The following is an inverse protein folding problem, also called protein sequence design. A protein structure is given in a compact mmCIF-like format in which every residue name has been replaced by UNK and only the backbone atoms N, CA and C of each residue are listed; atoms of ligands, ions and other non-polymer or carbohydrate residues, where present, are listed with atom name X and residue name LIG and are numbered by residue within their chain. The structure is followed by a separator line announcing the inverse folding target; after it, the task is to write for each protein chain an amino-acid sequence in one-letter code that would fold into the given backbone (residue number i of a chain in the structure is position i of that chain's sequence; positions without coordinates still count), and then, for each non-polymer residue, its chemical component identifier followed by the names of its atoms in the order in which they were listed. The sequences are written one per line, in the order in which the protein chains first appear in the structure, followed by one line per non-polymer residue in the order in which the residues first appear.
data_IF_345997188027
#
_entry.id   IF_345997188027
#
_cell.length_a   1.000
_cell.length_b   1.000
_cell.length_c   1.000
_cell.angle_alpha   90.00
_cell.angle_beta   90.00
_cell.angle_gamma   90.00
#
_symmetry.space_group_name_H-M   'P 1'
#
loop_
_entity.id
_entity.type
_entity.pdbx_description
1 polymer ?
#
# COMPACT_ATOMS: atom_id res chain seq x y z
N UNK A 1 13.98 -21.20 21.01
CA UNK A 1 13.54 -19.99 20.11
C UNK A 1 14.65 -19.21 19.99
N UNK A 2 14.30 -19.13 18.31
CA UNK A 2 15.30 -18.39 17.75
C UNK A 2 14.86 -16.52 17.96
N UNK A 3 15.95 -16.22 18.90
CA UNK A 3 16.17 -14.77 19.03
C UNK A 3 16.98 -14.11 17.91
N UNK A 4 16.36 -13.12 17.66
CA UNK A 4 16.97 -12.14 16.32
C UNK A 4 17.20 -10.70 17.11
N UNK A 5 18.74 -10.48 17.30
CA UNK A 5 19.38 -9.15 17.88
C UNK A 5 19.61 -7.77 16.64
N UNK A 6 18.96 -6.81 17.05
CA UNK A 6 18.94 -6.03 16.04
C UNK A 6 18.92 -4.30 16.48
N UNK A 7 19.89 -3.60 16.10
CA UNK A 7 20.22 -2.18 16.97
C UNK A 7 20.07 -2.51 18.43
N UNK A 8 20.65 -3.74 18.94
CA UNK A 8 20.82 -3.69 20.33
C UNK A 8 19.63 -4.23 20.97
N UNK A 9 18.53 -4.79 20.54
CA UNK A 9 17.12 -5.18 20.93
C UNK A 9 17.08 -6.55 20.22
N UNK A 10 16.37 -7.48 21.48
CA UNK A 10 16.15 -8.74 20.90
C UNK A 10 14.58 -9.11 20.85
N UNK A 11 14.37 -9.55 19.69
CA UNK A 11 13.10 -9.55 19.00
C UNK A 11 12.96 -11.54 18.61
N UNK A 12 11.96 -11.76 19.75
CA UNK A 12 11.57 -13.10 19.71
C UNK A 12 10.01 -12.70 19.33
N UNK A 13 9.40 -14.09 18.63
CA UNK A 13 7.99 -14.06 18.32
C UNK A 13 7.64 -15.52 18.77
N UNK A 14 5.84 -15.12 18.47
CA UNK A 14 4.98 -16.40 18.71
C UNK A 14 4.92 -16.90 17.47
N UNK A 15 5.01 -18.02 17.17
CA UNK A 15 4.26 -18.85 15.84
C UNK A 15 3.30 -18.75 15.88
N UNK A 16 2.18 -18.85 16.37
CA UNK A 16 0.69 -18.39 16.22
C UNK A 16 0.31 -16.77 15.67
N UNK A 17 1.21 -15.99 16.35
CA UNK A 17 1.33 -14.53 15.54
C UNK A 17 1.74 -14.43 13.98
N UNK A 18 2.66 -15.34 13.97
CA UNK A 18 3.23 -15.21 12.54
C UNK A 18 2.26 -16.19 11.70
N UNK A 19 1.74 -16.90 12.13
CA UNK A 19 0.62 -17.54 11.69
C UNK A 19 -0.68 -16.64 11.40
N UNK A 20 -0.71 -16.40 12.56
CA UNK A 20 -2.20 -14.81 11.87
C UNK A 20 -1.59 -14.31 10.82
N UNK A 21 -0.54 -13.53 11.35
CA UNK A 21 -0.01 -12.52 10.54
C UNK A 21 -0.77 -13.27 9.00
N UNK A 22 -0.15 -14.24 8.26
CA UNK A 22 0.13 -14.65 6.95
C UNK A 22 -1.26 -14.67 6.62
N UNK A 23 -2.29 -15.54 7.69
CA UNK A 23 -3.92 -15.37 6.90
C UNK A 23 -4.59 -14.34 7.48
N UNK A 24 -4.41 -13.96 8.56
CA UNK A 24 -5.28 -12.53 8.80
C UNK A 24 -4.76 -11.21 7.79
N UNK A 25 -3.70 -11.01 7.57
CA UNK A 25 -3.04 -10.31 6.72
C UNK A 25 -4.18 -10.24 5.19
N UNK A 26 -4.12 -11.21 4.23
CA UNK A 26 -4.77 -11.04 3.29
C UNK A 26 -6.44 -11.32 3.74
N UNK A 27 -7.19 -11.43 4.44
CA UNK A 27 -8.16 -11.36 4.87
C UNK A 27 -8.81 -10.06 5.49
N UNK A 28 -8.26 -9.15 6.39
CA UNK A 28 -8.06 -7.87 6.39
C UNK A 28 -8.03 -7.02 5.50
N UNK A 29 -6.91 -7.28 4.65
CA UNK A 29 -6.76 -6.30 2.98
C UNK A 29 -8.32 -6.57 2.34
N UNK A 30 -8.67 -7.64 2.04
CA UNK A 30 -9.98 -7.86 1.19
C UNK A 30 -11.24 -7.67 1.96
N UNK A 31 -11.18 -7.27 3.22
CA UNK A 31 -12.31 -6.85 4.52
C UNK A 31 -12.27 -5.25 3.74
N UNK A 32 -11.12 -4.60 4.13
CA UNK A 32 -10.76 -3.39 3.98
C UNK A 32 -11.23 -2.83 2.75
N UNK A 33 -10.58 -3.63 1.56
CA UNK A 33 -10.84 -3.62 0.18
C UNK A 33 -12.64 -3.54 -0.13
N UNK A 34 -12.92 -4.58 -0.03
CA UNK A 34 -14.38 -4.47 -0.03
C UNK A 34 -15.23 -3.97 0.73
N UNK A 35 -14.99 -3.26 2.07
CA UNK A 35 -15.69 -1.77 2.31
C UNK A 35 -15.42 -1.04 1.60
N UNK A 36 -14.37 -0.24 1.34
CA UNK A 36 -13.91 1.01 0.58
C UNK A 36 -14.99 0.52 -1.16
N UNK A 37 -15.28 -0.55 -1.67
CA UNK A 37 -16.40 -1.09 -2.62
C UNK A 37 -17.32 -0.23 -2.35
N UNK A 38 -17.63 -0.73 -1.06
CA UNK A 38 -19.03 0.10 -0.78
C UNK A 38 -19.12 1.33 -0.38
N UNK A 39 -17.78 1.64 0.21
CA UNK A 39 -18.26 3.17 0.48
C UNK A 39 -17.62 4.28 -0.94
N UNK A 40 -17.62 3.84 -2.12
CA UNK A 40 -17.00 4.12 -3.09
C UNK A 40 -17.12 5.73 -3.53
N UNK A 41 -18.43 5.86 -3.32
CA UNK A 41 -18.89 7.84 -3.47
C UNK A 41 -17.80 8.34 -3.26
N UNK A 42 -17.61 8.08 -1.82
CA UNK A 42 -16.88 8.81 -0.59
C UNK A 42 -15.06 8.83 -1.06
N UNK A 43 -14.72 7.57 -1.94
CA UNK A 43 -13.47 7.69 -2.41
C UNK A 43 -13.09 8.33 -3.77
N UNK A 44 -13.94 7.94 -4.55
CA UNK A 44 -13.60 8.60 -6.09
C UNK A 44 -13.80 9.95 -5.76
N UNK A 45 -15.02 10.50 -5.57
CA UNK A 45 -14.97 12.27 -5.70
C UNK A 45 -13.76 13.13 -5.63
N UNK A 46 -13.36 12.34 -4.48
CA UNK A 46 -11.96 13.96 -3.75
C UNK A 46 -11.19 13.72 -4.90
N UNK A 47 -10.85 12.40 -5.19
CA UNK A 47 -9.59 11.75 -6.10
C UNK A 47 -9.69 12.66 -7.52
N UNK A 48 -11.14 12.30 -8.03
CA UNK A 48 -11.35 12.83 -9.40
C UNK A 48 -11.22 14.36 -9.49
N UNK A 49 -11.97 14.90 -8.23
CA UNK A 49 -11.73 16.91 -8.32
C UNK A 49 -10.51 16.81 -7.99
N UNK A 50 -9.45 16.81 -7.61
CA UNK A 50 -8.00 17.27 -6.88
C UNK A 50 -7.63 16.44 -8.47
N UNK A 51 -7.56 15.26 -8.81
CA UNK A 51 -6.46 15.32 -10.11
C UNK A 51 -6.89 16.74 -11.15
N UNK A 52 -8.24 16.80 -11.46
CA UNK A 52 -8.96 17.62 -12.26
C UNK A 52 -7.95 18.82 -12.13
N UNK A 53 -7.97 19.25 -10.84
CA UNK A 53 -8.06 20.78 -9.86
C UNK A 53 -6.30 20.96 -10.28
N UNK A 54 -5.37 19.65 -10.15
CA UNK A 54 -4.06 19.72 -10.01
C UNK A 54 -3.80 19.66 -11.72
N UNK A 55 -4.54 19.16 -12.49
CA UNK A 55 -3.63 18.79 -14.16
C UNK A 55 -3.96 20.50 -14.71
N UNK A 56 -5.09 21.40 -14.17
CA UNK A 56 -5.64 22.50 -14.78
C UNK A 56 -4.81 23.71 -13.94
N UNK A 57 -4.11 23.32 -12.81
CA UNK A 57 -3.44 24.15 -11.99
C UNK A 57 -2.08 24.31 -12.72
N UNK A 58 -1.31 22.27 -13.38
CA UNK A 58 0.05 22.54 -14.05
C UNK A 58 0.25 22.87 -15.16
N UNK A 59 -0.96 22.34 -16.11
CA UNK A 59 -0.55 22.25 -17.34
C UNK A 59 -1.08 23.32 -18.39
N UNK A 60 -2.02 24.27 -17.90
CA UNK A 60 -2.86 25.29 -18.92
C UNK A 60 -3.14 24.63 -19.76
N UNK A 61 -3.62 23.39 -19.94
CA UNK A 61 -4.26 22.76 -21.10
C UNK A 61 -5.98 23.03 -21.20
N UNK A 62 -6.31 23.86 -20.18
CA UNK A 62 -7.25 24.50 -19.59
C UNK A 62 -9.12 24.01 -19.72
N UNK A 63 -8.99 22.56 -20.26
CA UNK A 63 -10.31 22.24 -20.31
C UNK A 63 -10.68 20.69 -20.00
N UNK A 64 -9.46 20.10 -18.80
CA UNK A 64 -10.22 19.05 -18.09
C UNK A 64 -10.86 19.44 -17.31
N UNK A 65 -11.90 18.22 -17.17
CA UNK A 65 -12.98 18.15 -16.46
C UNK A 65 -13.58 16.64 -15.91
N UNK A 66 -14.50 16.61 -15.21
CA UNK A 66 -14.97 15.26 -14.40
C UNK A 66 -16.61 15.18 -14.73
N UNK A 67 -16.97 14.00 -14.69
CA UNK A 67 -17.99 13.92 -15.06
C UNK A 67 -18.93 12.65 -14.10
N UNK A 68 -20.10 12.81 -13.80
CA UNK A 68 -20.87 10.65 -12.97
C UNK A 68 -21.82 11.13 -13.38
N UNK A 69 -21.76 9.11 -14.10
CA UNK A 69 -22.87 8.92 -14.67
C UNK A 69 -23.38 7.96 -13.61
N UNK A 70 -24.70 8.01 -12.79
CA UNK A 70 -25.36 7.08 -12.19
C UNK A 70 -25.54 5.83 -12.55
N UNK A 71 -25.63 5.36 -14.28
CA UNK A 71 -26.12 4.15 -14.89
C UNK A 71 -24.87 3.23 -14.50
N UNK A 72 -23.52 3.57 -14.29
CA UNK A 72 -22.61 2.48 -13.55
C UNK A 72 -22.43 3.05 -12.30
N UNK A 73 -23.09 2.17 -11.11
CA UNK A 73 -23.20 1.60 -9.93
C UNK A 73 -21.78 1.83 -9.50
N UNK A 74 -20.52 1.18 -10.17
CA UNK A 74 -20.06 0.65 -9.21
C UNK A 74 -18.15 1.52 -10.19
N UNK A 75 -18.34 2.54 -11.13
CA UNK A 75 -17.42 3.55 -11.79
C UNK A 75 -17.82 4.51 -12.71
N UNK A 76 -19.20 5.24 -11.79
CA UNK A 76 -19.95 6.09 -12.44
C UNK A 76 -19.04 7.28 -12.59
N UNK A 77 -17.64 7.31 -11.87
CA UNK A 77 -16.83 8.47 -12.36
C UNK A 77 -15.96 8.70 -13.84
N UNK A 78 -16.10 9.68 -14.33
CA UNK A 78 -15.09 9.81 -15.87
C UNK A 78 -14.51 10.91 -15.46
N UNK A 79 -13.09 11.18 -16.29
CA UNK A 79 -12.54 12.29 -16.43
C UNK A 79 -12.45 12.58 -18.15
N UNK A 80 -13.08 13.90 -18.30
CA UNK A 80 -13.24 14.60 -19.66
C UNK A 80 -11.89 15.31 -20.01
N UNK A 81 -11.15 14.33 -20.78
CA UNK A 81 -10.20 14.80 -21.51
C UNK A 81 -9.93 15.91 -22.55
N UNK A 82 -9.28 16.77 -22.91
CA UNK A 82 -9.63 18.12 -24.30
C UNK A 82 -9.25 17.11 -25.12
N UNK A 83 -9.89 17.18 -26.03
CA UNK A 83 -9.28 16.73 -27.70
C UNK A 83 -9.48 15.16 -27.92
N UNK A 84 -9.53 14.40 -26.39
CA UNK A 84 -9.76 12.68 -26.43
C UNK A 84 -11.19 12.27 -26.28
N UNK A 85 -11.74 13.23 -25.15
CA UNK A 85 -13.30 12.20 -24.96
C UNK A 85 -13.13 12.05 -23.49
N UNK A 86 -14.11 11.26 -22.93
CA UNK A 86 -14.27 10.49 -21.42
C UNK A 86 -13.26 9.54 -21.33
N UNK A 87 -12.81 9.35 -19.90
CA UNK A 87 -12.00 8.09 -19.76
C UNK A 87 -12.76 7.90 -18.59
N UNK A 88 -13.21 6.54 -18.40
CA UNK A 88 -13.92 6.07 -17.30
C UNK A 88 -12.79 5.96 -16.05
N UNK A 89 -12.85 6.15 -14.46
CA UNK A 89 -11.93 5.91 -13.65
C UNK A 89 -12.34 5.27 -12.53
N UNK A 90 -12.20 3.87 -12.25
CA UNK A 90 -12.63 2.69 -11.42
C UNK A 90 -11.70 2.76 -10.29
N UNK A 91 -12.37 1.87 -9.01
CA UNK A 91 -11.60 2.07 -8.11
C UNK A 91 -9.80 1.31 -8.30
N UNK A 92 -9.64 0.77 -9.48
CA UNK A 92 -8.48 0.33 -9.40
C UNK A 92 -7.31 1.57 -9.82
N UNK A 93 -7.91 2.56 -10.04
CA UNK A 93 -7.72 3.97 -10.43
C UNK A 93 -7.63 4.93 -9.13
N UNK A 94 -7.82 4.35 -8.13
CA UNK A 94 -7.95 5.25 -6.62
C UNK A 94 -6.88 5.40 -5.26
N UNK A 95 -6.42 3.62 -5.98
CA UNK A 95 -4.66 3.01 -5.24
C UNK A 95 -5.33 2.03 -3.59
N UNK A 96 -6.59 2.36 -3.36
CA UNK A 96 -7.45 1.87 -2.61
C UNK A 96 -6.81 0.27 -2.57
N UNK A 97 -6.43 -0.54 -3.32
CA UNK A 97 -5.84 -1.72 -3.64
C UNK A 97 -4.89 -1.90 -2.77
N UNK A 98 -3.89 -0.97 -3.08
CA UNK A 98 -2.27 -1.06 -2.38
C UNK A 98 -2.95 -0.63 -0.74
N UNK A 99 -3.52 0.57 -0.61
CA UNK A 99 -3.53 0.72 0.95
C UNK A 99 -4.44 -0.51 1.62
N UNK A 100 -5.21 -0.89 0.79
CA UNK A 100 -6.03 -2.47 1.81
C UNK A 100 -4.71 -3.34 1.69
N UNK A 101 -4.31 -3.54 1.17
CA UNK A 101 -3.16 -4.71 1.06
C UNK A 101 -1.88 -3.78 2.38
N UNK A 102 -1.20 -2.53 2.45
CA UNK A 102 -0.59 -2.61 3.06
C UNK A 102 -1.19 -2.40 4.62
N UNK A 103 -2.33 -2.15 4.78
CA UNK A 103 -3.20 -1.97 6.01
C UNK A 103 -3.50 -2.85 6.76
N UNK A 104 -3.68 -4.41 5.68
CA UNK A 104 -3.80 -5.42 6.27
C UNK A 104 -2.33 -5.74 6.77
N UNK A 105 -1.25 -5.78 6.33
CA UNK A 105 -0.06 -6.01 6.62
C UNK A 105 0.10 -5.17 7.52
N UNK A 106 0.25 -4.14 8.01
CA UNK A 106 0.66 -3.21 9.21
C UNK A 106 -0.16 -3.71 10.42
N UNK A 107 -1.31 -3.52 10.09
CA UNK A 107 -2.37 -3.98 11.18
C UNK A 107 -1.95 -5.89 11.80
N UNK A 108 -1.39 -6.48 11.38
CA UNK A 108 -1.26 -7.85 11.31
C UNK A 108 0.41 -7.73 11.70
N UNK A 109 1.42 -7.19 11.94
CA UNK A 109 2.20 -7.28 11.89
C UNK A 109 2.88 -8.44 13.17
N UNK A 110 3.12 -8.80 13.21
CA UNK A 110 3.49 -10.07 14.64
C UNK A 110 4.42 -8.88 15.67
N UNK A 111 3.96 -9.17 16.99
CA UNK A 111 4.57 -8.31 17.90
C UNK A 111 5.63 -9.07 18.24
N UNK A 112 6.54 -8.54 19.13
CA UNK A 112 7.87 -9.09 20.11
C UNK A 112 7.40 -9.63 21.19
N UNK A 113 7.92 -10.72 21.83
CA UNK A 113 7.53 -10.86 23.01
C UNK A 113 8.38 -9.70 24.14
N UNK A 114 9.27 -9.48 23.59
CA UNK A 114 10.36 -8.51 24.60
C UNK A 114 9.66 -7.00 24.61
N UNK A 115 9.26 -6.60 26.25
CA UNK A 115 8.22 -5.49 26.54
C UNK A 115 8.36 -4.28 26.33
N UNK A 116 10.21 -4.34 26.06
CA UNK A 116 10.92 -3.12 25.49
C UNK A 116 10.57 -2.81 23.96
N UNK A 117 10.82 -3.75 23.28
CA UNK A 117 10.16 -3.10 21.90
C UNK A 117 9.03 -3.46 21.40
N UNK A 118 7.94 -4.02 22.29
CA UNK A 118 6.72 -4.14 21.83
C UNK A 118 6.09 -2.21 22.21
N UNK A 119 6.50 -1.51 22.92
CA UNK A 119 6.41 -0.43 23.91
C UNK A 119 5.76 0.14 22.79
N UNK A 120 4.54 0.93 22.75
CA UNK A 120 3.49 2.07 21.86
C UNK A 120 3.74 1.49 20.24
N UNK A 121 3.46 -0.02 20.34
CA UNK A 121 3.49 -0.65 19.23
C UNK A 121 2.50 -0.53 18.36
N UNK A 122 1.33 -0.20 19.25
CA UNK A 122 0.06 0.13 18.38
C UNK A 122 0.13 1.82 17.15
N UNK A 123 0.71 2.53 18.54
CA UNK A 123 0.64 3.75 17.31
C UNK A 123 1.94 3.89 16.87
N UNK A 124 2.94 3.58 16.41
CA UNK A 124 4.01 2.71 15.54
C UNK A 124 3.52 2.50 14.24
N UNK A 125 1.97 1.06 14.53
CA UNK A 125 1.49 0.68 14.05
C UNK A 125 0.33 2.17 12.82
N UNK A 126 -0.39 2.42 13.65
CA UNK A 126 -0.96 3.78 13.39
C UNK A 126 -0.10 4.90 12.58
N UNK A 127 1.13 5.31 12.80
CA UNK A 127 1.74 6.33 12.37
C UNK A 127 2.27 5.84 10.82
N UNK A 128 2.19 4.27 10.40
CA UNK A 128 2.97 4.00 9.42
C UNK A 128 1.27 3.95 8.43
N UNK A 129 0.34 3.41 9.26
CA UNK A 129 -1.17 3.00 8.34
C UNK A 129 -1.32 4.92 7.67
N UNK A 130 -1.32 5.67 8.96
CA UNK A 130 -1.41 7.14 8.45
C UNK A 130 -0.74 7.71 7.06
N UNK A 131 0.98 7.54 7.26
CA UNK A 131 1.69 7.64 6.20
C UNK A 131 1.78 7.37 5.37
N UNK A 132 1.62 5.66 5.23
CA UNK A 132 1.80 4.42 4.17
C UNK A 132 -0.06 5.17 2.84
N UNK A 133 -0.83 5.23 3.72
CA UNK A 133 -2.04 5.67 3.21
C UNK A 133 -1.79 6.95 1.91
N UNK A 134 -1.17 7.95 3.47
CA UNK A 134 -1.09 9.71 2.76
C UNK A 134 -0.41 9.37 1.72
N UNK A 135 0.98 8.68 1.77
CA UNK A 135 1.74 8.64 0.20
C UNK A 135 1.24 7.69 -0.72
N UNK A 136 0.47 6.97 -0.74
CA UNK A 136 -0.18 6.15 -1.72
C UNK A 136 -1.19 7.27 -2.48
N UNK A 137 -2.30 7.71 -1.58
CA UNK A 137 -3.01 8.29 -2.01
C UNK A 137 -2.27 9.81 -2.92
N UNK A 138 -1.40 11.09 -2.38
CA UNK A 138 -0.64 11.68 -3.06
C UNK A 138 0.21 11.12 -4.80
N UNK A 139 0.87 9.62 -4.33
CA UNK A 139 0.87 9.01 -5.73
C UNK A 139 0.12 8.33 -6.42
N UNK A 140 -1.02 8.14 -6.41
CA UNK A 140 -2.26 8.21 -6.89
C UNK A 140 -2.91 9.36 -7.97
N UNK A 141 -3.10 10.21 -7.09
CA UNK A 141 -3.11 11.63 -7.70
C UNK A 141 -1.68 12.16 -8.62
N UNK A 142 -0.72 11.85 -8.49
CA UNK A 142 0.34 12.07 -9.27
C UNK A 142 0.36 11.23 -10.58
N UNK A 143 0.09 10.29 -10.37
CA UNK A 143 0.03 9.24 -11.55
C UNK A 143 -1.15 9.18 -12.46
N UNK A 144 -2.33 10.04 -12.12
CA UNK A 144 -3.23 10.16 -13.12
C UNK A 144 -3.21 11.71 -13.82
N UNK A 145 -2.46 12.65 -13.02
CA UNK A 145 -2.36 13.77 -13.66
C UNK A 145 -1.47 13.55 -14.57
N UNK A 146 -0.11 12.82 -14.67
CA UNK A 146 0.69 12.35 -15.75
C UNK A 146 0.04 11.39 -16.50
N UNK A 147 -0.44 10.66 -16.32
CA UNK A 147 -1.18 10.03 -17.68
C UNK A 147 -2.19 10.35 -18.35
N UNK A 148 -3.14 11.06 -18.08
CA UNK A 148 -4.30 12.23 -18.48
C UNK A 148 -3.69 13.38 -19.04
N UNK A 149 -2.11 14.19 -18.70
CA UNK A 149 -1.23 15.20 -19.55
C UNK A 149 -0.79 14.33 -21.00
N UNK A 150 -0.69 12.97 -20.42
CA UNK A 150 0.30 12.42 -21.73
C UNK A 150 -0.64 12.18 -23.07
N UNK A 151 -1.82 11.20 -21.89
CA UNK A 151 -2.92 11.07 -23.01
C UNK A 151 -3.63 12.75 -23.84
N UNK A 152 -3.65 13.51 -23.33
CA UNK A 152 -4.20 14.50 -23.80
C UNK A 152 -2.96 15.25 -25.35
N UNK A 153 -1.87 15.24 -24.62
CA UNK A 153 -0.59 15.08 -25.60
C UNK A 153 -0.61 14.12 -26.79
N UNK A 154 -1.17 12.92 -26.63
CA UNK A 154 -1.71 12.43 -27.63
C UNK A 154 -1.11 11.04 -27.71
N UNK A 155 -0.48 10.88 -26.51
CA UNK A 155 -0.05 9.27 -26.27
C UNK A 155 -1.23 8.39 -26.39
N UNK A 156 -0.92 7.06 -26.62
CA UNK A 156 -2.02 6.16 -26.57
C UNK A 156 -2.07 5.89 -24.71
N UNK A 157 -3.35 5.50 -24.81
CA UNK A 157 -3.93 5.18 -23.49
C UNK A 157 -3.34 3.77 -22.95
N UNK A 158 -3.49 2.77 -23.71
CA UNK A 158 -2.62 1.48 -22.87
C UNK A 158 -1.51 1.54 -22.62
N UNK A 159 -0.45 2.32 -23.25
CA UNK A 159 0.44 2.12 -23.27
C UNK A 159 1.19 2.75 -21.66
N UNK A 160 0.68 4.13 -21.29
CA UNK A 160 1.06 5.02 -20.55
C UNK A 160 0.36 4.56 -19.40
N UNK A 161 -0.86 3.86 -19.22
CA UNK A 161 -1.55 3.20 -18.01
C UNK A 161 -0.85 1.99 -17.68
N UNK A 162 -0.18 1.09 -18.61
CA UNK A 162 -0.09 -0.55 -17.87
C UNK A 162 1.49 0.53 -17.41
N UNK A 163 2.23 1.03 -18.58
CA UNK A 163 3.64 1.43 -17.91
C UNK A 163 3.65 2.46 -16.49
N UNK A 164 2.97 2.78 -16.73
CA UNK A 164 2.98 4.01 -15.31
C UNK A 164 2.47 3.53 -14.36
N UNK A 165 1.49 2.17 -14.16
CA UNK A 165 0.83 1.79 -13.36
C UNK A 165 1.77 0.64 -12.98
N UNK A 166 2.82 0.13 -13.52
CA UNK A 166 3.69 -0.68 -13.06
C UNK A 166 4.87 0.15 -12.25
N UNK A 167 5.21 1.61 -12.58
CA UNK A 167 6.08 1.99 -11.98
C UNK A 167 5.61 2.63 -10.66
N UNK A 168 4.25 1.91 -10.08
CA UNK A 168 4.08 2.24 -8.77
C UNK A 168 4.28 1.23 -7.92
N UNK A 169 5.00 0.23 -8.57
CA UNK A 169 5.74 -0.76 -7.81
C UNK A 169 6.49 -0.49 -6.86
N UNK A 170 7.80 0.25 -7.76
CA UNK A 170 8.54 0.92 -6.75
C UNK A 170 8.30 2.00 -5.30
N UNK A 171 7.79 2.36 -5.88
CA UNK A 171 6.56 3.43 -4.58
C UNK A 171 6.05 2.60 -3.44
N UNK A 172 5.84 0.92 -3.51
CA UNK A 172 5.61 -0.02 -2.61
C UNK A 172 6.57 -0.64 -1.91
N UNK A 173 7.83 -0.92 -2.92
CA UNK A 173 8.42 -0.91 -2.41
C UNK A 173 9.71 0.23 -1.13
N UNK A 174 9.60 1.61 -1.83
CA UNK A 174 9.72 2.63 -0.83
C UNK A 174 8.87 2.67 0.43
N UNK A 175 7.86 2.61 0.53
CA UNK A 175 6.93 2.52 1.84
C UNK A 175 7.31 1.32 2.46
N UNK A 176 7.51 0.19 2.02
CA UNK A 176 8.17 -0.89 3.27
C UNK A 176 9.37 -1.00 3.58
N UNK A 177 10.23 -0.17 3.24
CA UNK A 177 12.23 0.38 3.47
C UNK A 177 11.14 1.52 4.47
N UNK A 178 10.28 2.39 4.29
CA UNK A 178 9.70 3.28 5.27
C UNK A 178 9.24 3.16 6.53
N UNK A 179 8.33 1.98 6.16
CA UNK A 179 7.67 0.87 7.43
C UNK A 179 8.72 0.47 8.00
N UNK A 180 9.45 -0.28 7.50
CA UNK A 180 10.49 -0.95 8.48
C UNK A 180 11.47 0.10 9.16
N UNK A 181 11.76 1.36 9.38
CA UNK A 181 11.72 2.77 10.10
C UNK A 181 11.26 2.68 11.64
N UNK A 182 9.99 2.45 11.28
CA UNK A 182 8.52 2.44 12.44
C UNK A 182 8.76 1.12 12.81
N UNK A 183 8.04 -0.08 12.18
CA UNK A 183 7.80 -1.21 12.63
C UNK A 183 9.11 -2.25 11.76
N UNK A 184 10.22 -2.53 11.96
CA UNK A 184 11.27 -3.15 11.99
C UNK A 184 11.02 -5.01 12.08
N UNK A 185 10.15 -4.94 13.10
CA UNK A 185 9.25 -6.43 13.39
C UNK A 185 8.69 -7.34 11.94
N UNK A 186 8.59 -6.42 11.26
CA UNK A 186 7.79 -6.61 10.15
C UNK A 186 9.28 -7.30 9.37
N UNK A 187 10.31 -7.33 8.98
CA UNK A 187 11.71 -7.41 7.93
C UNK A 187 12.04 -9.09 9.28
N UNK A 188 11.84 -8.19 10.21
CA UNK A 188 12.66 -9.50 11.46
C UNK A 188 11.96 -10.20 11.50
N UNK A 189 10.66 -10.63 11.53
CA UNK A 189 9.83 -11.52 11.51
C UNK A 189 9.66 -12.35 10.89
N UNK A 190 9.95 -12.17 9.71
CA UNK A 190 10.04 -13.04 8.36
C UNK A 190 11.42 -13.55 8.27
N UNK A 191 12.35 -12.62 8.76
CA UNK A 191 14.06 -13.21 8.77
C UNK A 191 13.90 -14.76 9.94
N UNK A 192 13.12 -14.45 11.10
CA UNK A 192 12.64 -15.17 12.23
C UNK A 192 11.71 -16.85 11.69
N UNK A 193 10.92 -16.22 10.80
CA UNK A 193 10.23 -17.75 10.30
C UNK A 193 11.22 -18.57 9.20
N UNK A 194 12.05 -17.35 8.63
CA UNK A 194 12.55 -18.18 7.57
C UNK A 194 13.80 -19.20 8.46
N UNK A 195 14.49 -18.33 9.60
CA UNK A 195 15.15 -18.97 10.55
C UNK A 195 14.87 -20.73 11.14
N UNK A 196 13.44 -20.08 11.86
CA UNK A 196 12.78 -21.29 12.69
C UNK A 196 12.28 -22.62 11.16
N UNK A 197 12.31 -22.47 10.21
CA UNK A 197 11.54 -23.25 9.36
C UNK A 197 12.85 -23.89 8.66
N UNK A 198 14.40 -23.07 8.60
CA UNK A 198 15.38 -23.80 8.62
C UNK A 198 15.72 -24.59 9.32
N UNK A 199 15.89 -24.25 10.63
CA UNK A 199 16.15 -25.31 11.67
C UNK A 199 14.86 -26.59 11.44
N UNK A 200 13.53 -26.57 11.68
CA UNK A 200 12.38 -27.54 11.55
C UNK A 200 13.04 -28.55 10.76
N UNK A 201 13.43 -27.75 8.90
CA UNK A 201 13.88 -29.06 8.20
C UNK A 201 15.06 -29.47 8.03
N UNK A 202 15.90 -29.36 9.24
CA UNK A 202 17.14 -29.59 9.43
C UNK A 202 17.97 -29.29 7.54
N UNK A 203 17.51 -27.85 7.30
CA UNK A 203 18.47 -27.61 6.36
C UNK A 203 19.75 -26.62 6.70
N UNK A 204 20.02 -26.42 8.21
CA UNK A 204 21.03 -25.42 8.46
C UNK A 204 21.87 -26.12 9.52
N UNK A 205 22.82 -26.16 9.46
CA UNK A 205 23.89 -26.04 10.77
C UNK A 205 23.20 -25.15 11.58
N UNK A 206 22.65 -25.88 13.05
CA UNK A 206 22.26 -24.85 14.27
C UNK A 206 22.81 -23.61 14.30
N UNK A 207 22.24 -22.53 14.06
CA UNK A 207 22.31 -21.30 14.00
C UNK A 207 23.45 -21.33 15.87
N UNK A 208 24.34 -20.68 16.16
CA UNK A 208 25.40 -20.34 16.90
C UNK A 208 24.48 -19.70 17.80
N UNK A 209 24.58 -20.44 19.32
CA UNK A 209 23.95 -19.24 20.01
C UNK A 209 24.89 -18.29 20.63
N UNK A 210 24.93 -17.35 20.28
CA UNK A 210 25.44 -15.97 20.90
C UNK A 210 25.45 -15.80 22.43
N UNK A 211 26.63 -17.02 23.49
CA UNK A 211 26.47 -16.62 24.56
C UNK A 211 27.26 -15.63 25.13
N UNK A 212 26.40 -14.72 26.35
CA UNK A 212 26.94 -14.16 27.14
C UNK A 212 27.67 -13.15 26.76
#
# INVERSE_FOLDING_TARGET
MTEIEYKSEKYNFAWWRVLLFFFMAPLISIFIYKLTEVLWVYTHRPIVKQTVWVINLLTNIGDFDWGFDSSYVIDGYYFIVPLRGPIGFTTMCTGVQAIAIFSGIILMIPHSYNDHVNRNIWWRKLLSLVVSSAIFYIVNIARMVLQLTLYSKGWNWDDIHVSISAASSFIAALIILLMHRWIPEFIISIIWTLGELKATLGLGKKAIPVSS
#
